data_IF_820634556357
#
_entry.id   IF_820634556357
#
_cell.length_a   1.000
_cell.length_b   1.000
_cell.length_c   1.000
_cell.angle_alpha   90.00
_cell.angle_beta   90.00
_cell.angle_gamma   90.00
#
_symmetry.space_group_name_H-M   'P 1'
#
loop_
_entity.id
_entity.type
_entity.pdbx_description
1 polymer ?
#
# COMPACT_ATOMS: atom_id res chain seq x y z
N UNK A 1 78.83 -13.79 24.76
CA UNK A 1 77.95 -14.72 26.01
C UNK A 1 76.59 -14.20 25.11
N UNK A 2 75.94 -14.34 26.52
CA UNK A 2 75.20 -15.64 26.95
C UNK A 2 74.02 -15.38 27.67
N UNK A 3 73.01 -16.49 27.54
CA UNK A 3 71.84 -16.37 28.30
C UNK A 3 71.12 -15.12 29.15
N UNK A 4 69.92 -15.31 29.02
CA UNK A 4 68.85 -16.07 29.32
C UNK A 4 67.18 -15.49 28.91
N UNK A 5 65.93 -16.01 28.66
CA UNK A 5 65.00 -16.67 28.73
C UNK A 5 64.56 -16.12 29.98
N UNK A 6 62.99 -16.33 30.35
CA UNK A 6 62.14 -15.98 31.04
C UNK A 6 60.83 -16.58 30.58
N UNK A 7 60.15 -17.58 30.90
CA UNK A 7 58.89 -17.62 30.33
C UNK A 7 57.81 -16.90 31.38
N UNK A 8 56.87 -16.59 31.81
CA UNK A 8 56.20 -16.91 32.58
C UNK A 8 54.26 -17.78 32.47
N UNK A 9 54.10 -18.77 32.63
CA UNK A 9 53.19 -19.82 33.17
C UNK A 9 52.26 -20.14 34.27
N UNK A 10 51.29 -19.52 34.22
CA UNK A 10 50.43 -18.88 35.76
C UNK A 10 49.44 -20.06 35.40
N UNK A 11 49.43 -21.49 36.49
CA UNK A 11 48.75 -22.55 36.68
C UNK A 11 49.27 -23.36 38.02
N UNK A 12 48.60 -24.06 38.57
CA UNK A 12 47.15 -24.06 39.50
C UNK A 12 47.29 -24.13 40.90
N UNK A 13 46.10 -23.73 41.37
CA UNK A 13 45.71 -23.80 42.34
C UNK A 13 44.41 -24.64 42.65
N UNK A 14 44.47 -25.66 43.72
CA UNK A 14 43.23 -26.73 43.61
C UNK A 14 41.98 -26.41 45.02
N UNK A 15 40.97 -26.68 44.94
CA UNK A 15 39.88 -27.17 46.07
C UNK A 15 38.91 -27.39 44.67
N UNK A 16 38.36 -28.48 44.40
CA UNK A 16 38.27 -29.77 45.60
C UNK A 16 36.92 -29.62 46.05
N UNK A 17 36.20 -30.91 46.18
CA UNK A 17 35.09 -31.80 46.93
C UNK A 17 33.28 -31.04 46.66
N UNK A 18 32.87 -31.56 45.89
CA UNK A 18 31.63 -32.32 46.31
C UNK A 18 31.60 -33.48 47.10
N UNK A 19 30.90 -33.73 47.86
CA UNK A 19 29.56 -34.99 47.63
C UNK A 19 28.28 -35.04 48.05
N UNK A 20 27.52 -36.13 47.58
CA UNK A 20 26.42 -36.46 48.12
C UNK A 20 24.82 -36.24 48.71
N UNK A 21 24.26 -37.10 47.90
CA UNK A 21 22.77 -37.22 48.16
C UNK A 21 22.40 -37.46 50.16
N UNK A 22 21.36 -36.53 50.08
CA UNK A 22 20.67 -37.21 51.50
C UNK A 22 19.29 -36.77 52.31
N UNK A 23 17.95 -37.38 51.30
CA UNK A 23 16.96 -37.57 52.74
C UNK A 23 16.40 -36.59 53.50
N UNK A 24 14.65 -36.09 52.45
CA UNK A 24 13.60 -36.31 53.92
C UNK A 24 12.85 -34.72 54.10
N UNK A 25 11.31 -35.28 53.56
CA UNK A 25 10.51 -34.75 54.31
C UNK A 25 9.95 -33.23 54.08
N UNK A 26 8.42 -32.58 53.41
CA UNK A 26 7.34 -32.42 53.77
C UNK A 26 6.42 -31.15 53.82
N UNK A 27 6.37 -30.75 52.58
CA UNK A 27 4.60 -29.84 52.68
C UNK A 27 4.17 -30.01 51.27
N UNK A 28 3.54 -30.43 50.52
CA UNK A 28 2.26 -31.66 50.52
C UNK A 28 1.31 -30.47 50.76
N UNK A 29 0.86 -30.84 49.44
CA UNK A 29 -0.72 -30.29 48.80
C UNK A 29 -0.62 -30.59 47.12
N UNK A 30 -0.84 -31.45 46.26
CA UNK A 30 -1.49 -32.58 46.15
C UNK A 30 -3.33 -32.17 46.10
N UNK A 31 -3.93 -32.10 44.94
CA UNK A 31 -3.88 -33.40 43.53
C UNK A 31 -4.70 -32.23 42.44
N UNK A 32 -4.46 -33.00 40.73
CA UNK A 32 -4.65 -34.32 40.58
C UNK A 32 -4.11 -33.99 39.21
N UNK A 33 -3.75 -34.88 37.92
CA UNK A 33 -4.36 -36.12 37.74
C UNK A 33 -5.76 -36.15 36.99
N UNK A 34 -5.45 -37.23 35.91
CA UNK A 34 -4.92 -38.03 35.17
C UNK A 34 -5.62 -38.66 33.64
N UNK A 35 -4.45 -38.91 32.72
CA UNK A 35 -5.04 -39.81 31.55
C UNK A 35 -5.36 -40.93 31.45
N UNK A 36 -6.26 -41.40 30.61
CA UNK A 36 -6.56 -41.93 29.67
C UNK A 36 -7.16 -43.94 30.59
N UNK A 37 -8.53 -43.84 30.08
CA UNK A 37 -9.14 -45.18 30.36
C UNK A 37 -9.67 -45.23 28.80
N UNK A 38 -9.69 -46.93 28.32
CA UNK A 38 -10.89 -46.92 27.36
C UNK A 38 -11.83 -47.91 27.49
N UNK A 39 -13.13 -47.30 27.30
CA UNK A 39 -14.57 -48.34 27.43
C UNK A 39 -14.30 -49.28 26.62
N UNK A 40 -15.08 -50.16 26.32
CA UNK A 40 -15.17 -51.40 25.25
C UNK A 40 -16.02 -51.14 23.87
N UNK A 41 -16.06 -51.98 22.96
CA UNK A 41 -16.33 -51.83 21.85
C UNK A 41 -18.02 -52.82 22.26
N UNK A 42 -19.13 -52.43 22.06
CA UNK A 42 -20.38 -52.81 21.72
C UNK A 42 -21.14 -52.89 20.20
N UNK A 43 -21.35 -54.17 19.89
CA UNK A 43 -21.61 -54.44 17.94
C UNK A 43 -23.52 -54.27 18.48
N UNK A 44 -23.89 -53.62 18.25
CA UNK A 44 -25.78 -53.59 18.04
C UNK A 44 -26.48 -52.35 17.19
N UNK A 45 -25.67 -52.12 16.28
CA UNK A 45 -27.15 -51.82 14.84
C UNK A 45 -27.40 -50.31 15.24
N UNK A 46 -28.10 -49.58 14.11
CA UNK A 46 -27.71 -49.63 12.97
C UNK A 46 -27.62 -48.53 11.92
N UNK A 47 -26.94 -48.76 10.93
CA UNK A 47 -27.09 -47.11 10.25
C UNK A 47 -28.24 -46.31 9.63
N UNK A 48 -28.11 -45.19 9.72
CA UNK A 48 -29.16 -43.97 10.11
C UNK A 48 -28.25 -42.95 8.82
N UNK A 49 -28.41 -42.04 8.55
CA UNK A 49 -27.66 -40.93 7.59
C UNK A 49 -28.15 -39.23 8.57
N UNK A 50 -26.77 -39.55 8.94
CA UNK A 50 -26.50 -37.51 9.66
C UNK A 50 -25.56 -37.11 8.64
N UNK A 51 -25.86 -36.96 7.58
CA UNK A 51 -25.02 -35.70 6.24
C UNK A 51 -25.29 -34.09 6.71
N UNK A 52 -23.94 -33.59 7.27
CA UNK A 52 -24.23 -32.13 7.81
C UNK A 52 -24.10 -31.25 6.54
N UNK A 53 -25.22 -30.81 5.79
CA UNK A 53 -25.23 -29.59 4.85
C UNK A 53 -24.73 -28.50 5.39
N UNK A 54 -23.74 -28.13 4.89
CA UNK A 54 -23.45 -26.59 5.69
C UNK A 54 -24.41 -25.91 4.58
N UNK A 55 -25.21 -24.61 5.11
CA UNK A 55 -25.92 -23.73 4.41
C UNK A 55 -24.76 -22.77 3.14
N UNK A 56 -25.80 -23.26 1.81
CA UNK A 56 -25.25 -22.15 0.58
C UNK A 56 -26.13 -20.93 1.21
N UNK A 57 -25.54 -19.93 1.39
CA UNK A 57 -26.31 -18.67 1.87
C UNK A 57 -26.54 -18.07 0.44
N UNK A 58 -27.49 -18.35 -0.25
CA UNK A 58 -28.09 -18.50 -1.72
C UNK A 58 -28.48 -16.28 -1.21
N UNK A 59 -27.88 -15.85 -2.56
CA UNK A 59 -28.14 -14.42 -2.66
C UNK A 59 -29.38 -14.21 -3.70
N UNK A 60 -30.54 -14.41 -3.18
CA UNK A 60 -31.73 -14.12 -4.04
C UNK A 60 -31.48 -12.93 -5.09
N UNK A 61 -31.42 -13.18 -6.36
CA UNK A 61 -31.11 -12.22 -7.73
C UNK A 61 -32.60 -11.89 -7.89
N UNK A 62 -32.70 -10.47 -8.06
CA UNK A 62 -34.40 -10.41 -8.69
C UNK A 62 -34.61 -10.51 -9.79
N UNK A 63 -35.56 -11.14 -10.73
CA UNK A 63 -35.80 -11.32 -11.91
C UNK A 63 -35.67 -10.38 -13.25
N UNK A 64 -34.83 -10.86 -14.17
CA UNK A 64 -34.59 -9.61 -15.17
C UNK A 64 -36.05 -8.90 -15.87
N UNK A 65 -35.82 -8.11 -16.19
CA UNK A 65 -37.05 -7.72 -16.68
C UNK A 65 -36.81 -7.99 -18.66
N UNK A 66 -37.50 -8.43 -19.37
CA UNK A 66 -37.35 -8.64 -20.76
C UNK A 66 -38.63 -7.62 -21.38
N UNK A 67 -38.16 -6.67 -22.14
CA UNK A 67 -38.95 -5.77 -23.37
C UNK A 67 -37.94 -4.87 -24.11
N UNK A 68 -38.00 -5.67 -25.40
CA UNK A 68 -37.88 -4.51 -26.90
C UNK A 68 -36.53 -3.28 -26.52
N UNK A 69 -35.49 -3.50 -27.01
CA UNK A 69 -35.25 -3.57 -28.61
C UNK A 69 -35.72 -2.51 -29.27
N UNK A 70 -34.69 -1.68 -30.39
CA UNK A 70 -34.99 -0.51 -30.73
C UNK A 70 -35.05 0.94 -30.89
N UNK A 71 -34.25 1.50 -31.58
CA UNK A 71 -34.54 2.59 -31.89
C UNK A 71 -34.63 3.81 -31.32
N UNK A 72 -33.20 5.18 -31.09
CA UNK A 72 -33.22 5.66 -31.75
C UNK A 72 -33.85 7.20 -32.49
N UNK A 73 -33.07 8.20 -32.08
CA UNK A 73 -33.46 9.31 -32.71
C UNK A 73 -35.13 9.42 -33.59
N UNK A 74 -35.85 10.63 -33.01
CA UNK A 74 -36.09 11.73 -33.56
C UNK A 74 -36.90 12.88 -32.52
N UNK A 75 -37.06 14.21 -32.78
CA UNK A 75 -37.60 15.59 -32.16
C UNK A 75 -39.34 15.17 -33.04
N UNK A 76 -39.85 15.65 -31.73
CA UNK A 76 -40.90 16.35 -32.08
C UNK A 76 -42.41 15.69 -31.69
N UNK A 77 -43.24 15.49 -30.60
CA UNK A 77 -44.59 16.09 -30.47
C UNK A 77 -44.95 17.16 -29.82
N UNK A 78 -45.89 17.93 -30.30
CA UNK A 78 -46.48 18.63 -29.30
C UNK A 78 -47.80 18.04 -28.19
N UNK A 79 -47.61 18.08 -26.83
CA UNK A 79 -49.00 17.89 -26.28
C UNK A 79 -49.82 18.50 -25.25
N UNK A 80 -50.94 19.09 -26.22
CA UNK A 80 -52.20 19.93 -25.42
C UNK A 80 -52.88 19.10 -24.12
N UNK A 81 -53.05 20.23 -23.27
CA UNK A 81 -53.68 19.47 -22.11
C UNK A 81 -54.61 20.75 -21.80
N UNK A 82 -56.02 21.03 -21.11
CA UNK A 82 -56.87 21.08 -21.59
C UNK A 82 -57.75 22.57 -21.17
N UNK A 83 -58.57 23.30 -21.90
CA UNK A 83 -59.68 24.25 -21.44
C UNK A 83 -60.03 23.59 -20.17
N UNK A 84 -60.42 24.44 -18.94
CA UNK A 84 -61.60 24.71 -18.34
C UNK A 84 -62.07 26.17 -19.07
N UNK A 85 -63.03 25.83 -19.31
CA UNK A 85 -64.66 27.07 -19.05
C UNK A 85 -65.36 27.23 -18.03
N UNK A 86 -65.46 27.90 -17.36
CA UNK A 86 -66.57 27.76 -15.89
C UNK A 86 -67.17 29.77 -16.37
N UNK A 87 -68.55 29.54 -16.18
CA UNK A 87 -69.51 30.44 -17.00
C UNK A 87 -70.78 30.30 -15.98
N UNK A 88 -71.21 32.02 -15.43
CA UNK A 88 -72.49 32.74 -15.42
C UNK A 88 -72.60 31.95 -14.39
N UNK A 89 -72.75 33.46 -12.97
CA UNK A 89 -74.41 33.96 -12.51
C UNK A 89 -75.21 32.66 -11.84
N UNK A 90 -75.29 33.35 -10.21
CA UNK A 90 -76.06 34.01 -9.75
C UNK A 90 -75.85 34.63 -8.42
N UNK A 91 -76.43 36.18 -8.27
CA UNK A 91 -76.46 36.87 -6.99
C UNK A 91 -76.83 36.18 -5.71
N UNK A 92 -76.33 37.56 -4.91
CA UNK A 92 -77.09 37.85 -3.40
C UNK A 92 -76.33 36.66 -2.22
N UNK A 93 -75.96 37.39 -1.01
CA UNK A 93 -76.15 38.71 -0.49
C UNK A 93 -75.16 39.48 0.21
N UNK A 94 -75.39 40.76 1.12
CA UNK A 94 -74.69 41.60 1.23
C UNK A 94 -74.83 41.06 3.31
N UNK A 95 -73.98 41.07 3.79
CA UNK A 95 -73.85 41.58 5.29
C UNK A 95 -72.16 42.27 5.93
N UNK A 96 -72.38 43.84 5.99
CA UNK A 96 -71.06 44.33 6.72
C UNK A 96 -70.59 44.31 8.31
N UNK A 97 -69.37 43.96 8.61
CA UNK A 97 -68.79 44.56 9.85
C UNK A 97 -66.63 44.00 9.79
N UNK A 98 -66.13 45.10 10.35
CA UNK A 98 -64.80 44.56 10.69
C UNK A 98 -64.27 43.87 10.64
N UNK A 99 -62.93 43.58 9.68
CA UNK A 99 -61.50 44.14 10.76
C UNK A 99 -60.71 45.25 10.54
N UNK A 100 -59.87 45.54 11.42
CA UNK A 100 -58.61 46.51 11.10
C UNK A 100 -58.01 46.20 10.63
N UNK A 101 -57.35 46.19 8.88
CA UNK A 101 -55.97 45.55 8.91
C UNK A 101 -54.86 45.85 9.60
N UNK A 102 -54.26 45.57 10.51
CA UNK A 102 -53.17 45.65 11.43
C UNK A 102 -51.89 46.02 10.33
N UNK A 103 -51.42 47.14 9.75
CA UNK A 103 -49.90 46.78 8.81
C UNK A 103 -49.14 45.83 10.06
N UNK A 104 -48.66 45.28 10.09
CA UNK A 104 -47.42 44.47 10.39
C UNK A 104 -46.49 44.47 9.36
N UNK A 105 -45.81 45.71 9.32
CA UNK A 105 -44.61 45.32 8.66
C UNK A 105 -44.23 44.45 8.41
N UNK A 106 -44.03 43.18 7.14
CA UNK A 106 -43.05 41.70 7.29
C UNK A 106 -41.57 42.14 7.56
N UNK A 107 -41.06 42.24 8.39
CA UNK A 107 -39.31 42.12 8.44
C UNK A 107 -38.94 41.03 7.47
N UNK A 108 -38.91 41.60 6.62
CA UNK A 108 -38.00 40.91 5.45
C UNK A 108 -36.73 40.68 5.95
N UNK A 109 -36.54 38.94 5.87
CA UNK A 109 -35.56 37.93 6.56
C UNK A 109 -34.56 38.41 6.31
N UNK A 110 -33.35 39.47 6.10
CA UNK A 110 -31.92 39.86 5.75
C UNK A 110 -31.48 39.09 5.08
N UNK A 111 -31.29 39.01 3.98
CA UNK A 111 -30.69 37.64 3.41
C UNK A 111 -30.04 37.12 4.04
N UNK A 112 -30.06 35.55 4.65
CA UNK A 112 -28.96 35.11 5.34
C UNK A 112 -27.23 35.32 5.13
N UNK A 113 -26.56 36.17 5.28
CA UNK A 113 -25.36 36.27 4.97
C UNK A 113 -24.73 34.95 4.07
N UNK A 114 -24.73 34.69 2.83
CA UNK A 114 -24.19 33.50 2.20
C UNK A 114 -22.88 34.45 2.29
N UNK A 115 -22.08 33.38 2.95
CA UNK A 115 -20.85 33.09 2.91
C UNK A 115 -20.22 32.67 1.66
N UNK A 116 -20.49 33.30 0.70
CA UNK A 116 -19.35 33.03 -0.75
C UNK A 116 -18.37 32.83 -0.18
N UNK A 117 -17.95 31.50 0.04
CA UNK A 117 -16.58 31.03 0.49
C UNK A 117 -16.44 30.70 -0.76
N UNK A 118 -15.33 31.97 -1.01
CA UNK A 118 -14.35 32.17 -1.64
C UNK A 118 -13.26 31.42 -1.04
N UNK A 119 -13.29 29.79 -2.28
CA UNK A 119 -12.64 28.69 -2.05
C UNK A 119 -11.76 29.05 -2.16
N UNK A 120 -11.10 29.23 -1.42
CA UNK A 120 -9.40 29.65 -1.61
C UNK A 120 -8.64 28.83 -2.45
N UNK A 121 -8.97 28.57 -3.82
CA UNK A 121 -7.64 27.67 -4.42
C UNK A 121 -7.90 26.21 -3.82
N UNK A 122 -9.16 25.81 -3.97
CA UNK A 122 -9.43 24.40 -3.51
C UNK A 122 -8.85 23.39 -4.17
N UNK A 123 -7.29 22.64 -4.29
CA UNK A 123 -6.49 22.01 -4.59
C UNK A 123 -7.67 21.04 -4.51
N UNK A 124 -7.97 20.19 -6.40
CA UNK A 124 -9.14 19.28 -6.68
C UNK A 124 -9.16 17.88 -6.03
N UNK A 125 -10.08 16.94 -5.84
CA UNK A 125 -10.11 16.20 -5.41
C UNK A 125 -9.37 14.98 -6.06
N UNK A 126 -9.42 15.02 -7.04
CA UNK A 126 -8.37 13.85 -8.02
C UNK A 126 -7.11 14.73 -7.10
N UNK A 127 -6.19 15.55 -7.16
CA UNK A 127 -5.06 15.67 -7.01
C UNK A 127 -5.06 15.66 -5.07
N UNK A 128 -5.97 15.70 -4.48
CA UNK A 128 -5.87 15.28 -3.05
C UNK A 128 -5.53 13.69 -3.32
N UNK A 129 -6.33 13.27 -3.97
CA UNK A 129 -6.29 11.70 -3.82
C UNK A 129 -5.26 11.26 -4.76
N UNK A 130 -4.90 11.75 -5.54
CA UNK A 130 -3.44 11.37 -5.93
C UNK A 130 -2.30 11.55 -5.36
N UNK A 131 -2.27 12.46 -4.43
CA UNK A 131 -1.26 12.90 -3.34
C UNK A 131 -1.49 11.91 -2.25
N UNK A 132 -2.37 11.23 -1.07
CA UNK A 132 -2.90 10.70 -0.89
C UNK A 132 -2.30 9.62 -0.99
N UNK A 133 -2.55 8.97 -2.19
CA UNK A 133 -2.01 7.80 -2.87
C UNK A 133 -0.43 7.60 -2.79
N UNK A 134 0.35 8.58 -3.56
CA UNK A 134 1.75 8.80 -3.71
C UNK A 134 2.42 8.69 -1.73
N UNK A 135 1.91 9.75 -1.12
CA UNK A 135 1.61 9.56 0.35
C UNK A 135 2.06 8.55 1.21
N UNK A 136 0.86 7.16 0.46
CA UNK A 136 0.65 6.30 0.83
C UNK A 136 1.81 4.92 0.43
N UNK A 137 2.48 5.34 -0.62
CA UNK A 137 3.29 4.50 -1.51
C UNK A 137 4.70 4.60 -0.48
N UNK A 138 4.71 6.30 -0.26
CA UNK A 138 5.77 6.64 0.06
C UNK A 138 6.20 6.13 1.77
N UNK A 139 5.35 5.78 2.40
CA UNK A 139 4.95 5.35 3.72
C UNK A 139 5.49 3.40 3.85
N UNK A 140 4.57 3.08 2.55
CA UNK A 140 4.70 1.85 2.60
C UNK A 140 5.99 1.50 2.10
N UNK A 141 6.76 2.17 1.06
CA UNK A 141 8.37 1.98 0.94
C UNK A 141 9.49 2.09 2.27
N UNK A 142 8.86 2.96 3.24
CA UNK A 142 9.58 3.34 4.39
C UNK A 142 9.02 2.17 5.17
N UNK A 143 7.92 2.04 5.02
CA UNK A 143 7.93 0.79 6.21
C UNK A 143 8.46 -0.29 6.21
N UNK A 144 9.04 -1.14 4.98
CA UNK A 144 10.10 -2.09 4.45
C UNK A 144 11.49 -2.03 4.82
N UNK A 145 11.60 -0.98 5.56
CA UNK A 145 13.24 -0.62 5.70
C UNK A 145 14.26 -1.49 7.01
N UNK A 146 12.76 -2.01 7.68
CA UNK A 146 13.96 -3.14 8.24
C UNK A 146 14.01 -4.37 7.31
N UNK A 147 13.19 -4.68 6.19
CA UNK A 147 13.78 -6.02 5.34
C UNK A 147 15.03 -5.39 4.83
N UNK A 148 15.91 -5.44 5.27
CA UNK A 148 17.19 -5.20 4.70
C UNK A 148 18.41 -6.18 5.34
N UNK A 149 18.80 -6.87 4.71
CA UNK A 149 19.89 -7.85 4.75
C UNK A 149 21.17 -7.59 4.05
N UNK A 150 22.38 -7.72 4.79
CA UNK A 150 23.93 -7.26 4.78
C UNK A 150 24.90 -7.54 4.01
N UNK A 151 25.47 -7.46 3.14
CA UNK A 151 25.94 -8.56 2.42
C UNK A 151 27.54 -8.51 3.02
N UNK A 152 28.06 -9.86 2.83
CA UNK A 152 29.79 -9.72 3.29
C UNK A 152 30.73 -9.27 1.55
N UNK A 153 30.15 -8.72 0.83
CA UNK A 153 30.81 -8.73 -0.39
C UNK A 153 30.02 -6.95 -0.52
N UNK A 154 28.91 -6.31 -0.55
CA UNK A 154 28.94 -4.79 -0.81
C UNK A 154 28.33 -4.23 0.47
N UNK A 155 28.93 -2.95 0.53
CA UNK A 155 28.37 -1.77 0.90
C UNK A 155 26.58 -1.85 1.21
N UNK A 156 25.81 -2.10 0.29
CA UNK A 156 24.64 -1.70 0.28
C UNK A 156 23.80 -2.78 0.80
N UNK A 157 22.87 -3.36 1.46
CA UNK A 157 22.13 -4.14 1.94
C UNK A 157 21.12 -4.83 0.93
N UNK A 158 20.74 -5.93 0.53
CA UNK A 158 19.55 -6.93 -0.43
C UNK A 158 18.01 -5.76 0.75
N UNK A 159 17.96 -5.16 -0.11
CA UNK A 159 16.36 -4.20 0.57
C UNK A 159 15.10 -4.91 -0.45
N UNK A 160 13.87 -5.12 0.54
CA UNK A 160 12.54 -5.06 -0.48
C UNK A 160 12.50 -3.84 -1.29
N UNK A 161 13.06 -2.12 -1.34
CA UNK A 161 12.40 -1.31 -1.58
C UNK A 161 12.63 -0.70 -2.89
N UNK A 162 13.36 -1.84 -3.56
CA UNK A 162 13.01 -1.23 -5.23
C UNK A 162 11.20 -1.62 -5.57
N UNK A 163 10.60 -2.85 -5.10
CA UNK A 163 9.82 -3.61 -5.41
C UNK A 163 9.04 -2.50 -5.37
N UNK A 164 8.75 -1.42 -4.22
CA UNK A 164 7.66 -0.31 -4.07
C UNK A 164 7.92 0.84 -5.14
N UNK A 165 9.32 0.95 -5.80
CA UNK A 165 9.75 1.51 -6.58
C UNK A 165 9.26 1.45 -7.96
N UNK A 166 9.32 -0.33 -8.41
CA UNK A 166 8.44 -0.66 -9.22
C UNK A 166 7.01 -0.12 -9.44
N UNK A 167 6.48 -0.92 -8.40
CA UNK A 167 4.81 -0.77 -7.93
C UNK A 167 4.58 0.77 -7.74
N UNK A 168 5.15 1.72 -7.53
CA UNK A 168 4.66 3.77 -7.80
C UNK A 168 4.90 3.54 -9.06
N UNK A 169 6.00 3.30 -9.93
CA UNK A 169 5.58 3.83 -11.47
C UNK A 169 4.20 2.75 -12.27
N UNK A 170 4.42 1.82 -11.59
CA UNK A 170 3.48 0.64 -11.90
C UNK A 170 2.09 1.13 -12.03
N UNK A 171 1.15 2.00 -10.70
CA UNK A 171 0.30 2.04 -9.87
C UNK A 171 -0.12 3.53 -10.27
N UNK A 172 0.73 4.85 -10.08
CA UNK A 172 0.84 6.05 -10.06
C UNK A 172 1.40 6.49 -11.63
N UNK A 173 1.70 5.77 -12.26
CA UNK A 173 2.18 6.00 -13.92
C UNK A 173 3.43 7.13 -13.54
N UNK A 174 3.74 8.05 -14.49
CA UNK A 174 5.10 8.85 -14.53
C UNK A 174 5.11 9.98 -13.63
N UNK A 175 4.39 10.67 -13.20
CA UNK A 175 4.79 11.64 -12.37
C UNK A 175 4.24 11.41 -11.16
N UNK A 176 3.17 10.76 -10.59
CA UNK A 176 2.73 10.70 -9.21
C UNK A 176 3.63 9.36 -8.64
N UNK A 177 3.47 8.26 -9.68
CA UNK A 177 5.06 7.45 -9.29
C UNK A 177 6.61 8.42 -8.75
N UNK A 178 7.18 9.11 -9.71
CA UNK A 178 7.61 9.77 -8.98
C UNK A 178 7.76 11.19 -8.52
N UNK A 179 6.79 11.36 -7.70
CA UNK A 179 6.17 11.94 -6.53
C UNK A 179 6.12 11.28 -5.36
N UNK A 180 5.99 9.91 -5.57
CA UNK A 180 5.88 9.47 -4.36
C UNK A 180 7.00 8.59 -3.69
N UNK A 181 8.14 8.53 -4.49
CA UNK A 181 9.64 8.15 -4.11
C UNK A 181 10.24 9.71 -3.72
N UNK A 182 9.91 10.84 -4.50
CA UNK A 182 10.40 12.27 -3.65
C UNK A 182 9.69 12.72 -2.56
N UNK A 183 8.75 12.23 -2.09
CA UNK A 183 8.07 12.39 -0.54
C UNK A 183 9.16 11.60 -0.09
N UNK A 184 9.05 9.83 -0.02
CA UNK A 184 10.65 9.31 0.66
C UNK A 184 11.23 9.87 0.93
N UNK A 185 12.19 9.97 0.03
CA UNK A 185 13.55 10.90 -0.36
C UNK A 185 13.33 12.19 0.65
N UNK A 186 12.44 13.10 0.79
CA UNK A 186 12.32 14.26 1.23
C UNK A 186 12.13 13.93 2.96
N UNK A 187 10.95 12.85 3.47
CA UNK A 187 10.79 12.33 4.40
C UNK A 187 12.21 11.94 5.37
N UNK A 188 12.65 10.91 4.54
CA UNK A 188 14.14 10.71 4.96
C UNK A 188 15.25 11.47 4.97
N UNK A 189 15.34 12.23 4.32
CA UNK A 189 16.24 13.61 4.23
C UNK A 189 15.90 14.53 5.57
N UNK A 190 14.88 14.78 6.43
CA UNK A 190 14.41 15.27 7.53
C UNK A 190 15.11 14.85 8.82
N UNK A 191 15.47 13.53 8.28
CA UNK A 191 15.71 12.29 9.62
C UNK A 191 14.51 11.42 10.26
N UNK A 192 13.50 10.95 9.41
CA UNK A 192 12.73 9.66 9.59
C UNK A 192 13.38 9.10 9.24
N UNK A 193 13.32 7.77 9.84
CA UNK A 193 14.24 6.46 9.89
C UNK A 193 13.67 5.05 8.94
N UNK A 194 13.84 5.90 7.71
CA UNK A 194 13.04 5.08 6.57
C UNK A 194 14.00 4.73 5.23
N UNK A 195 14.81 5.03 5.62
CA UNK A 195 16.03 4.33 4.58
C UNK A 195 16.79 3.00 5.48
N UNK A 196 16.74 2.80 4.16
CA UNK A 196 17.50 0.45 4.68
C UNK A 196 18.21 0.45 5.98
N UNK A 197 17.75 -0.39 7.20
CA UNK A 197 18.31 -0.37 7.86
C UNK A 197 17.57 0.63 8.97
N UNK A 198 16.85 0.84 9.10
CA UNK A 198 15.83 2.30 9.86
C UNK A 198 17.15 3.31 10.19
N UNK A 199 17.07 4.10 9.21
CA UNK A 199 18.42 5.17 9.03
C UNK A 199 17.42 6.20 8.57
N UNK A 200 18.20 7.64 8.51
CA UNK A 200 17.81 8.40 8.17
C UNK A 200 18.55 9.67 7.91
N UNK A 201 18.56 10.99 7.42
CA UNK A 201 18.83 11.78 7.45
C UNK A 201 19.75 12.03 6.10
N UNK A 202 20.28 13.45 5.58
CA UNK A 202 21.09 13.66 4.40
C UNK A 202 22.28 12.92 4.59
N UNK A 203 22.80 12.61 5.25
CA UNK A 203 24.01 11.73 5.26
C UNK A 203 24.04 10.75 4.61
N UNK A 204 22.95 9.87 4.31
CA UNK A 204 22.53 8.73 3.28
C UNK A 204 22.06 9.52 2.45
N UNK A 205 22.06 10.01 1.98
CA UNK A 205 21.60 10.55 0.42
C UNK A 205 22.89 11.11 -0.37
N UNK A 206 24.04 11.55 0.59
CA UNK A 206 25.71 11.69 -0.11
C UNK A 206 26.68 10.65 0.64
N UNK A 207 25.66 9.64 1.18
CA UNK A 207 26.80 8.43 1.60
C UNK A 207 26.58 7.07 0.27
N UNK A 208 27.46 6.10 0.52
CA UNK A 208 27.59 4.91 -0.47
C UNK A 208 26.42 4.36 -1.22
N UNK A 209 25.01 4.26 -0.86
CA UNK A 209 23.57 4.58 -1.38
C UNK A 209 22.98 5.11 -1.67
N UNK A 210 23.13 6.71 -1.53
CA UNK A 210 23.19 7.74 -1.97
C UNK A 210 22.72 7.51 -3.40
N UNK A 211 23.43 7.08 -4.69
CA UNK A 211 23.24 6.87 -5.70
C UNK A 211 21.90 6.03 -6.32
N UNK A 212 21.71 5.09 -5.58
CA UNK A 212 20.45 4.18 -6.29
C UNK A 212 19.25 4.92 -5.05
N UNK A 213 19.43 5.97 -4.00
CA UNK A 213 18.27 6.50 -3.44
C UNK A 213 17.96 7.34 -4.34
N UNK A 214 18.92 8.06 -5.12
CA UNK A 214 18.80 8.90 -6.34
C UNK A 214 18.23 8.85 -7.72
N UNK A 215 18.55 7.40 -7.77
CA UNK A 215 17.99 6.66 -9.40
C UNK A 215 16.40 6.01 -8.92
N UNK A 216 15.82 6.00 -7.84
CA UNK A 216 14.67 5.54 -7.76
C UNK A 216 13.33 6.46 -8.11
N UNK A 217 13.36 7.86 -8.00
CA UNK A 217 12.53 8.79 -8.17
C UNK A 217 12.37 8.46 -9.99
N UNK A 218 13.47 8.91 -10.74
CA UNK A 218 14.22 8.36 -12.26
C UNK A 218 13.53 6.97 -12.42
N UNK A 219 13.78 6.21 -11.82
CA UNK A 219 13.32 5.06 -12.27
C UNK A 219 11.51 4.63 -12.08
N UNK A 220 10.52 4.80 -11.40
CA UNK A 220 9.42 4.96 -10.92
C UNK A 220 8.44 6.05 -12.37
N UNK A 221 9.35 6.62 -12.60
CA UNK A 221 9.21 8.09 -13.78
C UNK A 221 9.23 7.06 -14.34
N UNK A 222 10.48 6.39 -15.46
CA UNK A 222 10.41 5.20 -16.25
C UNK A 222 9.49 4.34 -16.17
N UNK A 223 9.51 3.31 -15.28
CA UNK A 223 8.49 2.42 -15.38
C UNK A 223 6.98 3.00 -15.49
N UNK A 224 6.34 4.22 -14.76
CA UNK A 224 5.17 4.96 -15.32
C UNK A 224 5.33 5.16 -16.48
N UNK A 225 6.31 5.92 -17.46
CA UNK A 225 5.96 6.26 -18.77
C UNK A 225 6.14 5.40 -19.90
N UNK A 226 6.84 4.02 -19.67
CA UNK A 226 6.76 2.94 -20.62
C UNK A 226 5.28 1.86 -20.02
N UNK A 227 4.76 2.46 -19.35
CA UNK A 227 4.27 1.26 -18.86
C UNK A 227 2.53 2.05 -19.20
N UNK A 228 2.51 3.16 -19.13
CA UNK A 228 1.32 4.09 -19.28
C UNK A 228 0.96 5.07 -20.60
N UNK A 229 2.26 5.14 -21.35
CA UNK A 229 2.69 5.75 -22.65
C UNK A 229 2.38 7.11 -21.94
N UNK A 230 1.74 8.15 -20.80
CA UNK A 230 1.67 9.27 -20.89
C UNK A 230 1.33 9.69 -19.73
N UNK A 231 0.18 10.53 -19.40
CA UNK A 231 -0.21 10.87 -18.62
C UNK A 231 -1.63 9.81 -17.80
N UNK A 232 -2.36 9.64 -18.55
CA UNK A 232 -3.23 8.55 -18.96
C UNK A 232 -2.67 7.07 -18.06
N UNK A 233 -3.96 6.71 -17.34
CA UNK A 233 -3.77 5.65 -16.28
C UNK A 233 -4.56 4.52 -17.11
N UNK A 234 -3.51 4.01 -18.24
CA UNK A 234 -4.50 2.39 -18.36
C UNK A 234 -3.80 1.39 -17.60
N UNK A 235 -4.52 0.54 -17.86
CA UNK A 235 -4.20 -0.88 -16.95
C UNK A 235 -2.68 -1.72 -17.23
N UNK A 236 -1.81 -1.23 -16.18
CA UNK A 236 -0.50 -2.68 -16.35
C UNK A 236 -1.06 -4.22 -16.39
N UNK A 237 -2.26 -4.85 -15.65
CA UNK A 237 -2.61 -6.02 -16.13
C UNK A 237 -2.90 -6.28 -17.53
N UNK A 238 -3.23 -5.49 -18.72
CA UNK A 238 -3.61 -5.49 -19.91
C UNK A 238 -1.72 -5.38 -20.53
N UNK A 239 -1.30 -5.22 -20.25
CA UNK A 239 0.53 -4.89 -20.73
C UNK A 239 0.84 -5.93 -21.09
N UNK A 240 1.65 -6.58 -21.76
CA UNK A 240 2.05 -8.15 -22.27
C UNK A 240 3.18 -8.22 -21.24
N UNK A 241 3.22 -9.42 -20.92
CA UNK A 241 4.15 -10.34 -19.72
C UNK A 241 5.73 -9.85 -20.44
N UNK A 242 5.89 -9.93 -21.10
CA UNK A 242 7.39 -9.71 -21.83
C UNK A 242 7.71 -8.30 -21.92
N UNK A 243 7.02 -7.50 -22.66
CA UNK A 243 6.99 -6.08 -22.62
C UNK A 243 7.21 -5.61 -20.68
N UNK A 244 6.60 -5.69 -20.30
CA UNK A 244 6.68 -5.53 -18.97
C UNK A 244 7.51 -6.04 -17.92
N UNK A 245 8.15 -7.89 -17.94
CA UNK A 245 9.40 -7.89 -17.92
C UNK A 245 10.25 -6.65 -18.25
N UNK A 246 10.55 -6.58 -19.75
CA UNK A 246 11.58 -5.78 -20.25
C UNK A 246 11.78 -3.84 -19.72
N UNK A 247 10.53 -4.06 -19.26
CA UNK A 247 10.54 -2.16 -18.71
C UNK A 247 10.69 -2.35 -17.26
N UNK A 248 10.84 -3.83 -16.78
CA UNK A 248 11.61 -3.67 -14.89
C UNK A 248 12.88 -3.64 -14.78
N UNK A 249 13.09 -4.93 -16.65
CA UNK A 249 15.09 -4.95 -16.83
C UNK A 249 15.26 -3.77 -16.78
N UNK A 250 14.95 -2.58 -17.72
CA UNK A 250 15.51 -1.53 -18.28
C UNK A 250 15.29 -0.34 -16.62
N UNK A 251 14.57 -0.62 -15.90
CA UNK A 251 14.49 0.09 -14.42
C UNK A 251 15.15 -0.37 -13.67
N UNK A 252 15.47 -1.51 -13.73
CA UNK A 252 16.86 -2.70 -12.76
C UNK A 252 17.95 -1.81 -13.20
N UNK A 253 18.73 -1.77 -14.74
CA UNK A 253 19.44 -1.60 -15.07
C UNK A 253 19.58 0.08 -15.02
N UNK A 254 18.80 0.93 -15.18
CA UNK A 254 19.28 2.65 -14.70
C UNK A 254 19.18 2.58 -13.45
N UNK A 255 18.87 1.75 -12.42
CA UNK A 255 19.11 1.77 -10.77
C UNK A 255 20.05 1.28 -10.14
N UNK A 256 20.71 0.38 -10.90
CA UNK A 256 22.06 -0.32 -10.41
C UNK A 256 23.49 0.48 -11.49
N UNK A 257 22.51 0.78 -12.56
CA UNK A 257 23.57 1.82 -13.28
C UNK A 257 23.97 2.98 -12.59
N UNK A 258 23.12 3.57 -12.39
CA UNK A 258 22.85 5.50 -11.59
C UNK A 258 24.08 5.01 -10.03
N UNK A 259 23.23 3.83 -9.38
CA UNK A 259 23.91 3.52 -8.15
C UNK A 259 25.34 2.85 -8.10
N UNK A 260 25.65 2.15 -9.08
CA UNK A 260 26.73 1.76 -8.98
C UNK A 260 27.80 2.61 -9.54
N UNK A 261 27.44 3.41 -10.52
CA UNK A 261 28.60 4.64 -11.34
C UNK A 261 28.96 5.93 -9.70
N UNK A 262 27.95 5.94 -9.26
CA UNK A 262 28.01 7.21 -8.05
C UNK A 262 28.72 6.43 -6.90
N UNK A 263 28.55 5.45 -6.28
CA UNK A 263 29.55 4.43 -5.51
C UNK A 263 30.69 4.36 -5.81
N UNK A 264 31.38 4.33 -7.30
CA UNK A 264 32.36 3.74 -8.21
C UNK A 264 32.97 5.36 -7.63
N UNK A 265 32.51 6.26 -8.03
CA UNK A 265 33.20 7.91 -8.09
C UNK A 265 33.04 8.15 -6.48
N UNK A 266 32.52 8.02 -5.30
CA UNK A 266 32.42 7.97 -3.76
C UNK A 266 33.69 7.37 -3.75
N UNK A 267 33.64 5.75 -3.81
CA UNK A 267 34.82 5.13 -2.96
C UNK A 267 36.09 5.01 -4.01
N UNK A 268 36.83 5.38 -5.13
CA UNK A 268 37.26 5.65 -5.90
C UNK A 268 38.02 4.42 -6.44
N UNK A 269 36.44 3.33 -6.54
CA UNK A 269 36.82 1.36 -7.37
C UNK A 269 37.11 1.60 -8.68
N UNK A 270 37.65 0.78 -9.33
CA UNK A 270 37.18 0.29 -10.67
C UNK A 270 36.03 -0.32 -11.06
N UNK A 271 36.17 -0.01 -11.95
CA UNK A 271 34.88 -0.41 -12.80
C UNK A 271 34.19 -2.22 -12.74
N UNK A 272 34.90 -3.00 -12.26
CA UNK A 272 34.94 -3.98 -12.34
C UNK A 272 34.49 -4.81 -10.61
N UNK A 273 35.86 -4.01 -10.07
CA UNK A 273 34.95 -3.88 -8.72
C UNK A 273 34.00 -3.27 -8.19
N UNK A 274 33.31 -2.53 -8.77
CA UNK A 274 32.48 -1.40 -8.56
C UNK A 274 30.89 -2.11 -9.05
N UNK A 275 31.67 -3.13 -9.93
CA UNK A 275 30.27 -4.02 -10.64
C UNK A 275 29.87 -5.31 -9.82
N UNK A 276 30.88 -5.75 -9.36
CA UNK A 276 31.44 -6.99 -8.52
C UNK A 276 30.67 -6.69 -7.02
N UNK A 277 30.89 -5.70 -6.32
CA UNK A 277 30.23 -5.13 -5.24
C UNK A 277 28.87 -4.64 -5.32
N UNK A 278 28.70 -3.62 -6.23
CA UNK A 278 27.40 -2.95 -6.52
C UNK A 278 26.27 -3.35 -7.17
N UNK A 279 26.27 -4.16 -7.91
CA UNK A 279 25.04 -4.47 -8.79
C UNK A 279 24.89 -6.39 -8.88
N UNK A 280 26.22 -6.84 -9.20
CA UNK A 280 26.19 -8.37 -8.95
C UNK A 280 25.91 -9.32 -8.04
N UNK A 281 25.97 -8.85 -6.69
CA UNK A 281 25.26 -9.51 -5.72
C UNK A 281 23.47 -9.60 -5.97
N UNK A 282 23.10 -8.38 -5.83
CA UNK A 282 21.88 -8.24 -6.04
C UNK A 282 20.77 -8.80 -7.07
N UNK A 283 21.46 -9.40 -8.16
CA UNK A 283 20.41 -9.96 -9.05
C UNK A 283 19.48 -10.78 -8.61
N UNK A 284 19.92 -12.12 -7.93
CA UNK A 284 18.94 -13.27 -7.85
C UNK A 284 17.50 -12.42 -6.84
N UNK A 285 18.40 -11.23 -6.15
CA UNK A 285 17.10 -10.26 -5.41
C UNK A 285 16.08 -9.15 -6.05
N UNK A 286 16.79 -8.97 -7.01
CA UNK A 286 15.98 -8.10 -8.20
C UNK A 286 15.50 -9.09 -8.75
N UNK A 287 15.67 -10.08 -9.35
CA UNK A 287 14.50 -11.08 -10.20
C UNK A 287 13.48 -11.47 -9.40
N UNK A 288 13.45 -12.13 -8.10
CA UNK A 288 12.63 -12.22 -7.28
C UNK A 288 11.47 -10.61 -7.04
N UNK A 289 12.18 -9.37 -6.83
CA UNK A 289 11.34 -7.96 -6.97
C UNK A 289 10.31 -7.88 -8.08
N UNK A 290 10.93 -8.35 -9.51
CA UNK A 290 10.41 -8.27 -10.33
C UNK A 290 9.14 -8.89 -10.76
N UNK A 291 9.98 -10.26 -10.34
CA UNK A 291 8.38 -11.48 -10.31
C UNK A 291 7.48 -11.37 -9.64
N UNK A 292 7.77 -10.72 -8.23
CA UNK A 292 6.61 -10.29 -7.21
C UNK A 292 5.38 -8.56 -7.58
N UNK A 293 6.62 -7.89 -8.31
CA UNK A 293 5.57 -6.77 -9.01
C UNK A 293 4.40 -7.30 -10.08
N UNK A 294 4.97 -7.83 -11.03
CA UNK A 294 4.29 -8.92 -12.23
C UNK A 294 3.37 -9.16 -11.71
N UNK A 295 3.71 -10.35 -10.54
CA UNK A 295 2.45 -10.85 -9.69
C UNK A 295 1.42 -10.45 -8.94
N UNK A 296 1.81 -9.06 -8.40
CA UNK A 296 0.68 -8.01 -7.57
C UNK A 296 0.07 -7.72 -8.83
N UNK A 297 0.42 -6.78 -9.77
CA UNK A 297 -0.58 -6.41 -11.07
C UNK A 297 -1.19 -7.54 -11.56
N UNK A 298 -1.06 -8.84 -12.17
CA UNK A 298 -1.32 -9.90 -12.98
C UNK A 298 -2.41 -10.03 -12.46
N UNK A 299 -2.35 -10.17 -10.94
CA UNK A 299 -3.77 -11.15 -10.01
C UNK A 299 -4.60 -10.32 -10.24
N UNK A 300 -4.74 -9.24 -10.43
CA UNK A 300 -5.39 -7.72 -10.15
C UNK A 300 -5.90 -7.09 -9.00
N UNK A 301 -5.32 -8.09 -7.97
CA UNK A 301 -6.07 -6.97 -6.55
C UNK A 301 -5.53 -6.25 -6.22
N UNK A 302 -4.56 -5.37 -7.31
CA UNK A 302 -4.38 -4.24 -7.08
C UNK A 302 -5.34 -3.51 -8.27
N UNK A 303 -6.37 -2.76 -8.32
CA UNK A 303 -6.39 -2.06 -9.77
C UNK A 303 -5.83 -0.65 -10.08
N UNK A 304 -5.71 -0.44 -11.00
CA UNK A 304 -5.17 0.99 -11.22
C UNK A 304 -5.57 2.45 -11.03
N UNK A 305 -5.77 3.08 -10.03
CA UNK A 305 -6.68 4.22 -9.31
C UNK A 305 -6.71 5.20 -10.60
N UNK A 306 -7.77 5.12 -11.00
CA UNK A 306 -8.20 5.85 -12.06
C UNK A 306 -8.15 7.58 -11.77
N UNK A 307 -7.40 7.94 -12.41
CA UNK A 307 -7.92 9.75 -11.92
C UNK A 307 -9.51 10.10 -12.50
#
# INVERSE_FOLDING_TARGET
>A
MCRSRGLGRWIPSDHLEAPTRGTLRSSEKEITGCSGVTPPIDERRPRSHARWTVCDRVLEQPPPDRRSTRRGQKLSARRKVPQIEESDLTSNAADPISETEVFIPVYERGDGMETERSSAELVDDAVVGQFARAALLAALLGAVAPVAIPLPLSPAPITLQVLFVFLAGLLLGPVWGGISILLYLTAGAIGLPVFSGMVGGLGVLVGETGGYLWSYPIAAALVGLLIHGGTDLRDPADVSTPFLVGVLVAATILIYGMGTAYMAWLLELEVWEAITVGALPFIPGELLKMAAAIAIVKRGVVSPLRS
#
